data_IF_998872004647
#
_entry.id   IF_998872004647
#
_cell.length_a   1.000
_cell.length_b   1.000
_cell.length_c   1.000
_cell.angle_alpha   90.00
_cell.angle_beta   90.00
_cell.angle_gamma   90.00
#
_symmetry.space_group_name_H-M   'P 1'
#
loop_
_entity.id
_entity.type
_entity.pdbx_description
1 polymer ?
#
# COMPACT_ATOMS: atom_id res chain seq x y z
N UNK A 1 2.85 3.91 -13.35
CA UNK A 1 1.75 2.59 -13.40
C UNK A 1 3.14 1.63 -12.85
N UNK A 2 4.43 1.24 -13.22
CA UNK A 2 4.92 0.34 -13.43
C UNK A 2 6.16 0.88 -11.29
N UNK A 3 6.03 2.06 -12.02
CA UNK A 3 6.96 2.67 -10.49
C UNK A 3 6.17 2.08 -9.08
N UNK A 4 4.96 2.69 -9.43
CA UNK A 4 3.93 2.53 -7.72
C UNK A 4 3.51 1.52 -7.47
N UNK A 5 3.61 0.24 -8.77
CA UNK A 5 3.45 -1.17 -8.53
C UNK A 5 4.64 -2.01 -7.63
N UNK A 6 6.24 -1.19 -8.03
CA UNK A 6 7.40 -1.54 -7.86
C UNK A 6 7.42 -0.86 -6.35
N UNK A 7 7.02 0.00 -6.32
CA UNK A 7 6.92 0.73 -4.38
C UNK A 7 6.62 -0.41 -3.79
N UNK A 8 5.39 -0.73 -3.95
CA UNK A 8 4.39 -2.10 -2.82
C UNK A 8 5.23 -3.14 -3.27
N UNK A 9 5.59 -3.56 -4.32
CA UNK A 9 6.63 -4.81 -3.83
C UNK A 9 7.86 -4.97 -3.40
N UNK A 10 8.74 -4.23 -3.63
CA UNK A 10 9.80 -3.54 -2.86
C UNK A 10 9.57 -3.57 -1.53
N UNK A 11 8.87 -2.55 -0.80
CA UNK A 11 8.24 -2.33 0.64
C UNK A 11 7.59 -3.89 1.17
N UNK A 12 7.01 -4.50 0.39
CA UNK A 12 6.69 -6.30 1.11
C UNK A 12 7.76 -6.80 1.05
N UNK A 13 8.78 -6.75 -0.23
CA UNK A 13 10.13 -7.91 -0.09
C UNK A 13 11.21 -7.27 1.07
N UNK A 14 11.33 -6.34 1.40
CA UNK A 14 11.90 -5.56 2.47
C UNK A 14 11.27 -6.17 3.85
N UNK A 15 9.92 -5.69 4.06
CA UNK A 15 9.51 -5.94 5.15
C UNK A 15 9.52 -7.79 5.50
N UNK A 16 9.72 -8.61 4.77
CA UNK A 16 8.88 -9.64 4.47
C UNK A 16 10.79 -10.62 4.72
N UNK A 17 11.93 -9.51 4.32
CA UNK A 17 13.52 -10.10 4.25
C UNK A 17 14.06 -9.90 5.63
N UNK A 18 13.29 -8.86 6.52
CA UNK A 18 13.31 -8.50 7.40
C UNK A 18 13.10 -9.47 8.33
N UNK A 19 11.47 -9.37 8.38
CA UNK A 19 10.97 -10.48 9.10
C UNK A 19 11.70 -11.54 9.52
N UNK A 20 12.21 -12.38 7.92
CA UNK A 20 12.74 -13.49 8.10
C UNK A 20 14.17 -13.82 8.71
N UNK A 21 15.06 -12.61 8.36
CA UNK A 21 16.32 -12.59 9.13
C UNK A 21 16.13 -12.33 10.88
N UNK A 22 14.79 -11.57 11.21
CA UNK A 22 14.28 -11.62 12.70
C UNK A 22 14.03 -12.94 12.92
N UNK A 23 13.59 -13.95 12.33
CA UNK A 23 13.23 -15.47 13.16
C UNK A 23 14.88 -16.31 12.96
N UNK A 24 15.39 -15.95 11.65
CA UNK A 24 16.36 -16.93 11.34
C UNK A 24 17.48 -16.94 12.01
N UNK A 25 18.12 -15.60 12.92
CA UNK A 25 18.82 -15.44 13.63
C UNK A 25 18.91 -16.18 15.01
N UNK A 26 17.82 -16.10 15.84
CA UNK A 26 17.71 -16.54 16.87
C UNK A 26 17.50 -17.97 16.66
N UNK A 27 17.09 -18.18 16.10
CA UNK A 27 16.79 -20.01 15.20
C UNK A 27 18.22 -20.48 15.80
N UNK A 28 19.28 -19.75 14.64
CA UNK A 28 20.41 -20.40 14.39
C UNK A 28 21.33 -19.86 15.80
N UNK A 29 21.31 -19.25 16.64
CA UNK A 29 21.89 -18.98 17.81
C UNK A 29 21.51 -19.89 18.90
N UNK A 30 20.07 -20.29 19.30
CA UNK A 30 19.46 -21.29 19.72
C UNK A 30 20.22 -22.70 19.59
N UNK A 31 20.70 -22.93 18.14
CA UNK A 31 21.46 -24.51 17.64
C UNK A 31 22.99 -24.78 18.38
N UNK A 32 23.38 -22.92 18.01
CA UNK A 32 24.45 -22.89 18.63
C UNK A 32 24.57 -22.96 20.13
N UNK A 33 24.04 -23.05 20.89
CA UNK A 33 23.75 -23.26 22.45
C UNK A 33 24.63 -22.01 22.82
N UNK A 34 24.17 -20.45 22.13
CA UNK A 34 24.63 -19.43 23.08
C UNK A 34 23.65 -19.33 23.85
N UNK A 35 24.39 -18.73 24.83
CA UNK A 35 23.66 -18.24 26.66
C UNK A 35 23.46 -16.71 25.91
N UNK A 36 22.84 -16.60 25.23
CA UNK A 36 22.36 -15.12 25.20
C UNK A 36 20.21 -14.73 24.96
N UNK A 37 20.29 -14.97 26.44
CA UNK A 37 18.56 -14.58 26.73
C UNK A 37 17.81 -13.74 26.52
N UNK A 38 19.16 -12.47 27.04
CA UNK A 38 18.65 -10.70 27.08
C UNK A 38 18.24 -11.00 25.43
N UNK A 39 19.13 -11.40 24.25
CA UNK A 39 19.12 -10.98 23.11
C UNK A 39 17.59 -11.72 22.15
N UNK A 40 17.26 -13.26 23.14
CA UNK A 40 16.32 -13.18 22.45
C UNK A 40 14.70 -12.98 22.39
N UNK A 41 15.05 -12.14 24.00
CA UNK A 41 14.09 -11.34 23.91
C UNK A 41 14.07 -9.87 23.08
N UNK A 42 15.03 -9.51 23.14
CA UNK A 42 15.03 -8.12 21.91
C UNK A 42 14.54 -8.31 21.10
N UNK A 43 14.69 -9.56 19.57
CA UNK A 43 14.39 -9.99 18.82
C UNK A 43 12.79 -10.34 18.90
N UNK A 44 12.51 -10.76 19.63
CA UNK A 44 10.94 -10.84 20.14
C UNK A 44 9.87 -9.54 19.90
N UNK A 45 10.47 -9.01 20.45
CA UNK A 45 10.00 -7.62 20.13
C UNK A 45 10.12 -6.88 18.55
N UNK A 46 11.32 -7.32 18.82
CA UNK A 46 11.54 -7.03 16.93
C UNK A 46 11.03 -7.66 16.19
N UNK A 47 10.68 -8.38 16.11
CA UNK A 47 10.10 -9.01 15.11
C UNK A 47 8.43 -9.27 15.38
N UNK A 48 7.51 -8.60 16.61
CA UNK A 48 6.37 -8.18 16.78
C UNK A 48 6.42 -7.05 15.97
N UNK A 49 6.82 -5.93 15.99
CA UNK A 49 6.98 -4.89 15.62
C UNK A 49 6.84 -5.11 13.90
N UNK A 50 7.88 -5.69 13.42
CA UNK A 50 8.46 -5.89 12.06
C UNK A 50 6.96 -6.94 11.16
N UNK A 51 6.73 -7.62 12.16
CA UNK A 51 5.59 -8.13 11.65
C UNK A 51 4.38 -7.16 11.31
N UNK A 52 3.66 -6.62 12.02
CA UNK A 52 2.37 -5.59 12.88
C UNK A 52 3.01 -4.73 10.82
N UNK A 53 4.07 -3.95 10.78
CA UNK A 53 4.48 -3.22 9.11
C UNK A 53 4.33 -4.17 7.85
N UNK A 54 4.63 -5.16 7.94
CA UNK A 54 4.93 -6.27 7.20
C UNK A 54 2.75 -6.81 6.74
N UNK A 55 2.34 -7.06 7.66
CA UNK A 55 0.86 -7.29 7.49
C UNK A 55 0.29 -5.80 6.58
N UNK A 56 0.98 -4.67 7.69
CA UNK A 56 0.76 -3.43 6.73
C UNK A 56 1.20 -3.32 5.69
N UNK A 57 2.09 -3.50 4.97
CA UNK A 57 2.77 -3.79 3.70
C UNK A 57 1.95 -4.68 2.53
N UNK A 58 1.10 -5.88 3.46
CA UNK A 58 0.37 -6.04 2.31
C UNK A 58 -1.06 -5.65 2.09
N UNK A 59 -1.61 -4.80 2.70
CA UNK A 59 -2.60 -4.01 2.51
C UNK A 59 -2.86 -2.88 1.36
N UNK A 60 -1.04 -2.30 1.34
CA UNK A 60 -1.03 -1.27 0.09
C UNK A 60 -1.57 -2.06 -1.04
N UNK A 61 -2.21 -0.88 -1.92
CA UNK A 61 -3.14 -1.16 -3.52
C UNK A 61 -2.99 -0.10 -4.24
N UNK A 62 -2.69 -0.31 -5.47
CA UNK A 62 -2.58 0.09 -6.32
C UNK A 62 -3.42 0.08 -7.37
N UNK A 63 -4.80 0.74 -8.32
CA UNK A 63 -4.85 0.53 -8.71
C UNK A 63 -5.30 1.43 -10.14
N UNK A 64 -5.04 1.20 -11.79
CA UNK A 64 -5.04 2.07 -12.45
C UNK A 64 -6.08 1.50 -13.50
N UNK A 65 -7.19 2.98 -14.05
CA UNK A 65 -8.51 3.00 -14.90
C UNK A 65 -8.18 3.35 -16.47
N UNK A 66 -8.61 3.20 -17.19
CA UNK A 66 -8.64 3.57 -18.32
C UNK A 66 -9.99 4.32 -18.91
N UNK A 67 -9.97 6.02 -18.78
CA UNK A 67 -11.46 6.68 -18.99
C UNK A 67 -11.36 6.84 -20.11
N UNK A 68 -11.90 6.93 -21.39
CA UNK A 68 -11.71 7.73 -22.28
C UNK A 68 -10.37 8.20 -22.84
N UNK A 69 -9.49 7.47 -22.51
CA UNK A 69 -8.22 7.63 -23.24
C UNK A 69 -6.97 7.93 -22.06
N UNK A 70 -8.06 8.92 -20.60
CA UNK A 70 -7.29 9.31 -19.90
C UNK A 70 -6.78 7.89 -18.95
N UNK A 71 -5.47 8.21 -18.19
CA UNK A 71 -4.74 7.22 -17.11
C UNK A 71 -5.06 7.23 -16.10
N UNK A 72 -6.26 6.73 -15.61
CA UNK A 72 -6.27 7.15 -13.40
C UNK A 72 -5.96 6.07 -13.23
N UNK A 73 -5.01 6.61 -11.90
CA UNK A 73 -4.55 6.07 -10.92
C UNK A 73 -4.86 6.70 -10.15
N UNK A 74 -5.40 5.27 -8.85
CA UNK A 74 -5.39 5.91 -7.53
C UNK A 74 -4.48 4.62 -6.70
N UNK A 75 -3.82 5.66 -5.51
CA UNK A 75 -2.84 4.84 -4.99
C UNK A 75 -3.27 4.96 -3.35
N UNK A 76 -2.60 3.52 -2.81
CA UNK A 76 -3.27 3.84 -1.42
C UNK A 76 -1.85 3.02 -0.48
N UNK A 77 -1.37 4.04 -0.34
CA UNK A 77 -0.01 3.77 0.50
C UNK A 77 0.05 3.50 1.75
N UNK A 78 1.07 3.87 2.69
CA UNK A 78 1.20 3.89 3.97
C UNK A 78 0.93 5.46 4.68
N UNK A 79 1.40 6.41 3.67
CA UNK A 79 1.02 7.43 4.44
C UNK A 79 0.68 8.49 3.09
N UNK A 80 0.59 8.08 1.97
CA UNK A 80 0.28 9.23 0.99
C UNK A 80 -0.63 8.21 0.11
N UNK A 81 -2.03 8.64 -0.04
CA UNK A 81 -3.28 8.76 -0.72
C UNK A 81 -3.01 9.48 -1.50
N UNK A 82 -3.18 9.05 -2.96
CA UNK A 82 -3.60 10.21 -4.07
C UNK A 82 -4.25 9.49 -5.42
N UNK A 83 -5.06 10.55 -6.04
CA UNK A 83 -5.68 10.48 -7.25
C UNK A 83 -5.11 11.07 -8.03
N UNK A 84 -4.67 10.59 -8.94
CA UNK A 84 -3.62 10.68 -10.33
C UNK A 84 -4.21 10.69 -11.61
N UNK A 85 -4.46 11.73 -12.84
CA UNK A 85 -4.99 12.08 -13.85
C UNK A 85 -3.42 11.88 -14.57
N UNK A 86 -3.46 11.05 -16.31
CA UNK A 86 -2.77 11.61 -17.04
C UNK A 86 -1.34 12.11 -16.74
N UNK A 87 -0.50 11.63 -15.34
CA UNK A 87 0.13 12.40 -14.93
C UNK A 87 0.80 13.11 -13.49
N UNK A 88 -0.93 13.68 -13.33
CA UNK A 88 -0.81 14.97 -12.49
C UNK A 88 -1.55 14.42 -10.95
N UNK A 89 -1.27 14.75 -10.32
CA UNK A 89 -1.65 14.26 -8.48
C UNK A 89 -2.72 15.74 -8.97
N UNK A 90 -4.23 15.10 -8.58
CA UNK A 90 -5.44 15.38 -8.84
C UNK A 90 -5.99 16.22 -7.40
N UNK A 91 -5.68 15.35 -6.71
CA UNK A 91 -5.93 15.28 -4.67
C UNK A 91 -5.16 14.55 -4.18
N UNK A 92 -4.66 14.75 -3.28
CA UNK A 92 -3.65 14.05 -2.18
C UNK A 92 -4.45 14.11 -0.67
N UNK A 93 -4.44 13.12 -0.03
CA UNK A 93 -4.64 13.12 1.34
C UNK A 93 -3.54 11.98 1.93
N UNK A 94 -3.12 12.76 2.91
CA UNK A 94 -1.94 12.40 3.51
C UNK A 94 -2.21 11.84 5.51
N UNK A 95 -1.93 10.60 5.22
CA UNK A 95 -2.49 9.80 6.90
C UNK A 95 -1.81 8.91 6.78
N UNK A 96 -1.44 8.28 8.37
CA UNK A 96 -0.34 7.57 8.68
C UNK A 96 -1.83 5.76 8.66
N UNK A 97 -2.57 6.21 9.05
CA UNK A 97 -3.46 4.99 9.75
C UNK A 97 -5.03 6.12 9.50
N UNK A 98 -5.86 6.03 8.92
CA UNK A 98 -7.58 6.34 8.55
C UNK A 98 -8.67 5.55 9.46
N UNK A 99 -8.95 5.79 10.11
CA UNK A 99 -10.16 4.59 11.19
C UNK A 99 -11.85 5.12 10.23
N UNK A 100 -11.33 6.27 9.22
CA UNK A 100 -12.61 6.53 8.00
C UNK A 100 -11.95 6.01 6.73
N UNK A 101 -12.91 5.93 6.12
CA UNK A 101 -12.22 5.65 4.06
C UNK A 101 -11.95 7.17 4.11
N UNK A 102 -11.16 6.93 3.10
CA UNK A 102 -10.43 8.26 2.61
C UNK A 102 -11.20 8.39 1.32
N UNK A 103 -11.63 9.20 1.08
CA UNK A 103 -12.74 10.16 -0.21
C UNK A 103 -11.26 10.62 -1.07
N UNK A 104 -11.25 10.50 -2.17
CA UNK A 104 -10.37 11.34 -2.83
C UNK A 104 -11.45 11.48 -4.53
N UNK A 105 -11.14 12.88 -4.85
CA UNK A 105 -12.17 13.73 -5.69
C UNK A 105 -11.52 14.80 -6.41
N UNK A 106 -12.33 14.22 -8.21
CA UNK A 106 -11.61 15.52 -8.96
C UNK A 106 -12.40 15.83 -10.12
N UNK A 107 -13.01 16.49 -10.81
CA UNK A 107 -13.56 17.46 -12.17
C UNK A 107 -12.49 17.33 -13.12
N UNK A 108 -12.98 16.22 -14.36
CA UNK A 108 -12.28 16.14 -15.40
C UNK A 108 -12.78 17.59 -16.28
N UNK A 109 -11.91 17.74 -17.29
CA UNK A 109 -12.01 18.97 -18.33
C UNK A 109 -13.58 18.75 -19.20
N UNK A 110 -13.83 16.92 -19.22
CA UNK A 110 -15.53 17.12 -19.59
C UNK A 110 -16.29 17.04 -19.02
N UNK A 111 -16.09 17.61 -17.73
CA UNK A 111 -17.19 17.28 -16.12
C UNK A 111 -17.53 16.46 -16.00
N UNK A 112 -16.97 15.23 -16.05
CA UNK A 112 -16.99 13.87 -15.43
C UNK A 112 -16.12 14.59 -13.96
N UNK A 113 -17.42 13.94 -13.07
CA UNK A 113 -16.62 13.33 -11.19
C UNK A 113 -16.20 12.06 -10.92
N UNK A 114 -15.07 12.53 -10.83
CA UNK A 114 -14.12 11.17 -9.99
C UNK A 114 -14.28 10.93 -8.78
N UNK A 115 -14.95 9.81 -8.35
CA UNK A 115 -14.81 9.83 -6.95
C UNK A 115 -14.30 8.46 -6.15
N UNK A 116 -12.77 8.74 -6.05
CA UNK A 116 -12.07 7.34 -5.39
C UNK A 116 -12.47 7.29 -3.90
N UNK A 117 -12.81 6.01 -3.64
CA UNK A 117 -12.78 5.64 -2.07
C UNK A 117 -11.87 4.54 -1.70
N UNK A 118 -10.82 4.90 -0.93
CA UNK A 118 -9.75 4.04 -0.43
C UNK A 118 -10.73 3.73 1.21
N UNK A 119 -10.61 2.62 1.40
CA UNK A 119 -10.94 1.86 2.48
C UNK A 119 -10.33 1.25 3.73
N UNK A 120 -10.16 1.42 5.02
CA UNK A 120 -9.06 1.49 6.37
C UNK A 120 -8.15 0.25 5.54
N UNK A 121 -8.70 -1.07 5.05
CA UNK A 121 -8.04 -1.83 4.30
C UNK A 121 -7.10 -1.84 2.92
N UNK A 122 -6.79 -0.23 2.97
CA UNK A 122 -6.84 0.38 1.39
C UNK A 122 -7.16 -0.52 0.16
N UNK A 123 -8.23 -0.91 0.15
CA UNK A 123 -9.18 -1.54 -0.67
C UNK A 123 -9.72 -0.04 -1.37
N UNK A 124 -9.35 -0.04 -2.77
CA UNK A 124 -9.65 1.07 -3.63
C UNK A 124 -11.19 0.83 -4.52
N UNK A 125 -12.27 1.62 -4.78
CA UNK A 125 -13.28 1.62 -5.34
C UNK A 125 -13.53 3.29 -6.09
N UNK A 126 -13.34 3.17 -7.24
CA UNK A 126 -13.68 4.39 -8.44
C UNK A 126 -15.10 4.24 -8.91
N UNK A 127 -16.01 5.34 -8.57
CA UNK A 127 -16.88 5.68 -9.39
C UNK A 127 -16.78 7.11 -10.45
N UNK A 128 -17.21 7.24 -11.18
CA UNK A 128 -17.08 8.12 -12.43
C UNK A 128 -18.79 8.43 -12.50
N UNK A 129 -18.98 9.35 -12.17
CA UNK A 129 -20.75 10.41 -12.71
C UNK A 129 -21.76 9.23 -11.97
N UNK A 130 -21.87 8.98 -10.44
CA UNK A 130 -21.61 7.92 -9.87
C UNK A 130 -21.90 6.43 -9.89
N UNK A 131 -21.52 5.63 -10.56
CA UNK A 131 -21.58 5.08 -11.55
C UNK A 131 -19.84 4.13 -10.83
N UNK A 132 -20.32 3.11 -10.82
CA UNK A 132 -19.42 2.22 -9.94
C UNK A 132 -17.90 1.33 -11.08
N UNK A 133 -16.82 2.29 -11.73
CA UNK A 133 -16.18 1.83 -12.67
C UNK A 133 -14.91 0.72 -12.78
N UNK A 134 -14.70 -0.34 -13.61
CA UNK A 134 -14.41 -1.63 -12.82
C UNK A 134 -13.42 -1.87 -14.31
N UNK A 135 -13.25 -1.07 -14.96
CA UNK A 135 -12.74 -1.14 -16.38
C UNK A 135 -11.28 -0.64 -16.34
N UNK A 136 -10.20 -1.70 -15.73
CA UNK A 136 -9.14 -1.68 -15.40
C UNK A 136 -8.24 -1.80 -16.10
N UNK A 137 -7.16 -0.45 -16.63
CA UNK A 137 -6.18 -0.78 -17.52
C UNK A 137 -5.25 -1.98 -17.11
N UNK A 138 -5.62 -3.05 -18.56
CA UNK A 138 -4.41 -3.90 -18.36
C UNK A 138 -3.22 -3.30 -18.55
N UNK A 139 -2.31 -3.42 -17.09
CA UNK A 139 -0.93 -3.50 -16.98
C UNK A 139 -0.69 -4.49 -17.95
N UNK A 140 0.28 -4.00 -19.17
CA UNK A 140 1.47 -5.02 -19.89
C UNK A 140 3.03 -4.91 -18.60
#
# INVERSE_FOLDING_TARGET
>A
MLYERKKILIQRVIWGILLAIGILVPVILAFQHADYYDWYFAFYFFDIFVLAFFICALFLSHKAYDYEGKTIIVYAGFYHHYLKVDGEIMDEHNTLTSFTAIPLSCTLDDGAVLHATITMTNRISLKINDRLYKNYKKGI
#
